data_IF_007158957659
#
_entry.id   IF_007158957659
#
_cell.length_a   1.000
_cell.length_b   1.000
_cell.length_c   1.000
_cell.angle_alpha   90.00
_cell.angle_beta   90.00
_cell.angle_gamma   90.00
#
_symmetry.space_group_name_H-M   'P 1'
#
loop_
_entity.id
_entity.type
_entity.pdbx_description
1 polymer ?
#
# COMPACT_ATOMS: atom_id res chain seq x y z
N UNK A 1 17.56 -5.95 -0.66
CA UNK A 1 17.95 -5.36 -1.54
C UNK A 1 16.62 -3.73 -1.51
N UNK A 2 17.00 -2.70 -1.81
CA UNK A 2 16.38 -2.00 -2.03
C UNK A 2 15.25 -1.79 -2.72
N UNK A 3 14.22 -1.29 -2.89
CA UNK A 3 13.58 -1.69 -4.13
C UNK A 3 13.44 -0.01 -4.29
N UNK A 4 13.98 0.04 -5.64
CA UNK A 4 13.51 1.32 -6.43
C UNK A 4 12.47 2.19 -6.96
N UNK A 5 11.90 1.41 -6.85
CA UNK A 5 10.39 1.34 -7.55
C UNK A 5 10.51 1.04 -9.08
N UNK A 6 11.39 0.72 -9.97
CA UNK A 6 11.73 0.05 -11.19
C UNK A 6 11.00 -1.18 -11.53
N UNK A 7 9.95 -1.37 -12.29
CA UNK A 7 9.64 -2.96 -12.29
C UNK A 7 10.51 -3.80 -13.84
N UNK A 8 11.15 -4.88 -13.98
CA UNK A 8 11.90 -5.25 -14.90
C UNK A 8 10.97 -6.45 -14.92
N UNK A 9 11.04 -7.35 -16.65
CA UNK A 9 10.10 -8.44 -17.10
C UNK A 9 8.68 -7.80 -17.13
N UNK A 10 7.66 -6.79 -16.89
CA UNK A 10 6.55 -6.59 -17.69
C UNK A 10 6.20 -6.39 -18.50
N UNK A 11 5.12 -6.97 -19.18
CA UNK A 11 4.39 -7.03 -20.54
C UNK A 11 4.52 -6.04 -21.55
N UNK A 12 4.61 -4.76 -21.07
CA UNK A 12 5.02 -3.52 -21.88
C UNK A 12 3.24 -2.45 -20.78
N UNK A 13 2.96 -2.99 -20.07
CA UNK A 13 2.21 -2.36 -19.66
C UNK A 13 2.09 -1.89 -17.96
N UNK A 14 1.05 -1.62 -16.96
CA UNK A 14 1.10 -0.80 -15.58
C UNK A 14 0.90 -2.41 -14.97
N UNK A 15 1.72 -2.52 -13.87
CA UNK A 15 1.67 -3.52 -12.91
C UNK A 15 1.11 -3.11 -11.52
N UNK A 16 0.94 -3.79 -10.54
CA UNK A 16 0.72 -3.56 -9.41
C UNK A 16 1.58 -4.42 -8.59
N UNK A 17 2.17 -3.68 -7.42
CA UNK A 17 2.61 -4.51 -6.52
C UNK A 17 1.76 -4.77 -5.46
N UNK A 18 2.06 -6.40 -5.06
CA UNK A 18 1.63 -6.97 -3.94
C UNK A 18 2.07 -7.47 -3.16
N UNK A 19 1.77 -7.51 -1.55
CA UNK A 19 2.44 -8.26 -0.14
C UNK A 19 1.55 -9.09 0.05
N UNK A 20 2.38 -10.31 0.51
CA UNK A 20 1.73 -11.87 0.99
C UNK A 20 1.79 -11.22 2.51
N UNK A 21 0.87 -10.97 3.42
CA UNK A 21 0.50 -11.08 4.47
C UNK A 21 1.39 -12.33 5.36
N UNK A 22 2.21 -11.79 6.39
CA UNK A 22 2.83 -12.51 7.58
C UNK A 22 2.14 -13.71 8.23
N UNK A 23 2.08 -14.50 7.96
CA UNK A 23 0.91 -16.02 8.37
C UNK A 23 0.73 -15.59 9.95
N UNK A 24 1.86 -14.96 10.90
CA UNK A 24 1.57 -14.80 12.17
C UNK A 24 0.45 -13.63 12.53
N UNK A 25 -0.03 -12.80 11.79
CA UNK A 25 -1.75 -11.77 11.71
C UNK A 25 -2.47 -12.55 12.23
N UNK A 26 -3.68 -12.62 13.19
CA UNK A 26 -4.60 -12.40 13.53
C UNK A 26 -5.86 -12.30 12.62
N UNK A 27 -5.55 -11.87 11.87
CA UNK A 27 -6.87 -11.53 10.37
C UNK A 27 -6.28 -12.07 9.69
N UNK A 28 -6.97 -12.20 8.20
CA UNK A 28 -6.46 -12.14 6.58
C UNK A 28 -4.82 -12.80 6.70
N UNK A 29 -4.40 -13.91 7.48
CA UNK A 29 -3.70 -14.77 6.82
C UNK A 29 -3.07 -15.12 5.69
N UNK A 30 -2.21 -15.19 4.99
CA UNK A 30 -1.31 -15.44 3.52
C UNK A 30 -2.12 -14.93 2.74
N UNK A 31 -3.09 -13.25 2.69
CA UNK A 31 -3.84 -12.90 1.15
C UNK A 31 -2.72 -11.91 1.08
N UNK A 32 -3.14 -11.85 -0.43
CA UNK A 32 -2.53 -10.93 -1.40
C UNK A 32 -3.54 -9.69 -1.02
N UNK A 33 -2.31 -8.67 -0.91
CA UNK A 33 -3.24 -7.42 -0.46
C UNK A 33 -1.97 -6.29 -0.86
N UNK A 34 -2.88 -5.01 -1.24
CA UNK A 34 -1.48 -4.03 -1.60
C UNK A 34 -0.97 -3.40 -0.25
N UNK A 35 0.11 -2.49 -0.28
CA UNK A 35 0.83 -2.25 0.82
C UNK A 35 -0.44 -1.39 1.64
N UNK A 36 -0.26 -1.10 3.18
CA UNK A 36 -1.23 -0.32 3.21
C UNK A 36 -1.28 -0.36 4.97
N UNK A 37 -1.95 0.63 5.88
CA UNK A 37 -2.24 0.21 7.03
C UNK A 37 -3.00 1.53 7.78
N UNK A 38 -2.72 1.64 9.32
CA UNK A 38 -3.94 2.70 9.73
C UNK A 38 -3.03 4.14 9.48
N UNK A 39 -4.42 4.82 9.71
CA UNK A 39 -3.65 6.20 10.12
C UNK A 39 -3.31 6.46 11.41
N UNK A 40 -2.00 6.96 11.29
CA UNK A 40 -1.76 7.65 12.52
C UNK A 40 -2.17 9.27 13.33
N UNK A 41 -1.96 9.26 14.54
CA UNK A 41 -3.04 10.87 14.68
C UNK A 41 -2.37 11.94 14.19
N UNK A 42 -3.02 12.61 13.30
CA UNK A 42 -2.49 14.02 12.71
C UNK A 42 -2.25 13.59 11.36
N UNK A 43 -2.19 12.28 10.56
CA UNK A 43 -1.23 12.30 9.62
C UNK A 43 -2.16 12.13 8.16
N UNK A 44 -2.23 12.36 7.02
CA UNK A 44 -2.65 12.20 6.09
C UNK A 44 -2.84 11.04 5.41
N UNK A 45 -3.98 11.03 4.64
CA UNK A 45 -4.14 9.89 3.80
C UNK A 45 -2.67 9.11 2.57
N UNK A 46 -2.24 10.33 2.46
CA UNK A 46 -1.32 10.11 1.72
C UNK A 46 0.24 10.36 2.15
N UNK A 47 0.25 10.33 3.46
CA UNK A 47 1.94 10.13 4.62
C UNK A 47 1.62 8.89 4.82
N UNK A 48 0.48 8.30 5.63
CA UNK A 48 -0.09 6.87 5.87
C UNK A 48 0.51 6.00 4.63
N UNK A 49 0.09 6.47 3.25
CA UNK A 49 0.23 5.46 2.07
C UNK A 49 1.42 5.23 2.01
N UNK A 50 2.52 6.12 1.87
CA UNK A 50 3.84 6.59 1.92
C UNK A 50 4.78 5.74 2.70
N UNK A 51 4.90 6.11 4.03
CA UNK A 51 4.87 5.57 5.42
C UNK A 51 4.57 3.92 5.44
N UNK A 52 3.84 3.33 5.15
CA UNK A 52 3.34 1.92 4.55
C UNK A 52 3.74 1.54 3.54
N UNK A 53 4.20 2.02 2.66
CA UNK A 53 4.90 1.68 1.62
C UNK A 53 6.20 1.21 1.63
N UNK A 54 7.15 2.09 2.51
CA UNK A 54 8.50 2.07 3.33
C UNK A 54 8.42 1.08 3.72
N UNK A 55 7.54 1.13 5.36
CA UNK A 55 7.48 0.06 6.18
C UNK A 55 7.59 -1.41 5.99
N UNK A 56 6.30 -1.88 4.77
CA UNK A 56 5.97 -3.38 4.42
C UNK A 56 6.87 -3.61 3.12
N UNK A 57 7.55 -2.61 2.24
CA UNK A 57 8.47 -3.17 1.27
C UNK A 57 9.62 -2.21 0.63
N UNK A 58 9.70 -1.34 1.70
CA UNK A 58 10.97 -0.68 1.36
C UNK A 58 10.92 0.25 0.50
N UNK A 59 10.04 0.80 -0.13
CA UNK A 59 9.91 1.55 -1.41
C UNK A 59 9.76 3.30 -1.37
N UNK A 60 10.69 3.91 -1.17
CA UNK A 60 10.49 5.32 -0.56
C UNK A 60 10.44 6.36 -2.01
N UNK A 61 9.42 6.72 -1.99
CA UNK A 61 8.59 7.59 -2.91
C UNK A 61 8.63 9.36 -2.35
N UNK A 62 8.52 10.29 -3.33
CA UNK A 62 8.34 11.49 -2.65
C UNK A 62 6.47 11.51 -3.12
N UNK A 63 6.09 12.73 -2.78
CA UNK A 63 4.72 12.88 -2.66
C UNK A 63 4.32 13.62 -3.44
N UNK A 64 5.11 13.83 -5.23
CA UNK A 64 4.72 14.13 -6.37
C UNK A 64 5.17 13.06 -7.05
N UNK A 65 5.10 11.42 -6.50
CA UNK A 65 4.97 10.63 -7.02
C UNK A 65 3.25 9.71 -7.43
N UNK A 66 2.32 10.67 -6.45
CA UNK A 66 1.01 9.95 -6.04
C UNK A 66 0.43 10.83 -7.23
N UNK A 67 -0.47 9.65 -7.80
CA UNK A 67 -1.16 10.39 -8.91
C UNK A 67 -2.81 11.20 -8.56
N UNK A 68 -2.62 10.55 -7.16
CA UNK A 68 -4.41 10.65 -7.27
C UNK A 68 -4.66 10.14 -5.87
N UNK A 69 -6.50 10.23 -5.50
CA UNK A 69 -7.21 9.26 -4.51
C UNK A 69 -7.77 8.56 -5.15
N UNK A 70 -8.51 7.52 -5.17
CA UNK A 70 -9.88 6.70 -5.58
C UNK A 70 -10.92 7.09 -4.47
N UNK A 71 -11.80 6.52 -4.67
CA UNK A 71 -13.31 6.41 -3.94
C UNK A 71 -12.83 6.01 -2.64
N UNK A 72 -13.67 6.01 -1.73
CA UNK A 72 -13.62 5.57 -0.14
C UNK A 72 -13.87 4.11 -0.66
N UNK A 73 -13.73 3.36 0.22
CA UNK A 73 -14.25 1.52 0.08
C UNK A 73 -14.61 1.39 1.61
N UNK A 74 -16.04 1.53 1.87
CA UNK A 74 -16.59 0.78 3.66
C UNK A 74 -16.69 -0.91 3.50
N UNK A 75 -15.66 -1.21 4.21
CA UNK A 75 -15.40 -2.80 4.37
C UNK A 75 -16.54 -3.31 5.52
N UNK A 76 -16.85 -4.21 5.78
CA UNK A 76 -18.44 -4.94 6.22
C UNK A 76 -17.46 -5.33 7.31
N UNK A 77 -15.82 -4.96 7.60
CA UNK A 77 -15.33 -4.94 9.20
C UNK A 77 -15.11 -3.92 9.75
N UNK A 78 -16.00 -2.37 9.24
CA UNK A 78 -16.28 -1.56 10.10
C UNK A 78 -15.12 -0.39 9.86
N UNK A 79 -14.14 -0.76 8.72
CA UNK A 79 -13.16 0.20 8.56
C UNK A 79 -13.65 0.77 7.10
N UNK A 80 -13.20 2.14 6.83
CA UNK A 80 -12.64 3.11 5.39
C UNK A 80 -11.70 2.48 5.11
N UNK A 81 -11.49 2.44 3.97
CA UNK A 81 -9.83 2.47 3.17
C UNK A 81 -10.37 3.35 2.08
N UNK A 82 -9.42 4.01 2.12
CA UNK A 82 -9.14 5.29 1.10
C UNK A 82 -7.41 5.11 0.31
N UNK A 83 -8.23 4.35 -1.13
CA UNK A 83 -6.91 4.21 -1.76
C UNK A 83 -5.85 5.56 -2.11
N UNK A 84 -4.57 5.17 -2.25
CA UNK A 84 -3.98 6.00 -2.95
C UNK A 84 -3.31 5.52 -3.98
#
# INVERSE_FOLDING_TARGET
>A
EDLDGRMVNVSGGASFLLCRRASRLSSHSAQWALPGGRLDPGESVVDAALRELDEEVGVRLAESAVLGLLDDYPTRSGYVITPV
#
